data_IF_154736816146
#
_entry.id   IF_154736816146
#
_cell.length_a   1.000
_cell.length_b   1.000
_cell.length_c   1.000
_cell.angle_alpha   90.00
_cell.angle_beta   90.00
_cell.angle_gamma   90.00
#
_symmetry.space_group_name_H-M   'P 1'
#
loop_
_entity.id
_entity.type
_entity.pdbx_description
1 polymer ?
#
# COMPACT_ATOMS: atom_id res chain seq x y z
N UNK A 1 -15.02 15.96 42.84
CA UNK A 1 -14.83 16.58 41.58
C UNK A 1 -13.86 15.32 40.51
N UNK A 2 -12.72 15.33 41.32
CA UNK A 2 -11.28 14.18 41.12
C UNK A 2 -12.31 12.93 40.12
N UNK A 3 -13.32 12.66 40.61
CA UNK A 3 -13.59 11.01 39.98
C UNK A 3 -14.46 11.42 38.24
N UNK A 4 -14.98 12.85 38.56
CA UNK A 4 -15.60 13.06 37.31
C UNK A 4 -14.23 13.50 36.37
N UNK A 5 -13.26 14.18 36.84
CA UNK A 5 -12.15 13.99 35.88
C UNK A 5 -11.41 13.43 35.55
N UNK A 6 -11.33 11.88 36.44
CA UNK A 6 -11.05 10.70 36.55
C UNK A 6 -11.57 10.04 34.83
N UNK A 7 -12.63 10.33 35.09
CA UNK A 7 -14.04 9.38 34.53
C UNK A 7 -13.89 10.18 33.05
N UNK A 8 -13.96 11.21 33.15
CA UNK A 8 -13.45 12.06 31.69
C UNK A 8 -12.26 11.80 30.83
N UNK A 9 -11.01 11.50 31.87
CA UNK A 9 -9.95 11.56 31.21
C UNK A 9 -10.22 9.74 30.78
N UNK A 10 -10.46 8.96 31.18
CA UNK A 10 -10.75 7.42 30.81
C UNK A 10 -11.36 7.50 29.91
N UNK A 11 -12.54 8.39 29.73
CA UNK A 11 -13.75 8.10 28.30
C UNK A 11 -12.47 8.82 27.02
N UNK A 12 -11.59 9.30 26.95
CA UNK A 12 -11.02 10.40 26.41
C UNK A 12 -10.36 8.99 25.54
N UNK A 13 -9.45 8.84 26.32
CA UNK A 13 -8.45 7.65 25.87
C UNK A 13 -9.20 6.85 25.49
N UNK A 14 -10.08 6.39 26.10
CA UNK A 14 -10.88 4.98 25.55
C UNK A 14 -11.31 5.51 24.18
N UNK A 15 -11.86 6.80 23.96
CA UNK A 15 -12.77 6.64 22.34
C UNK A 15 -11.16 6.94 21.45
N UNK A 16 -9.82 8.15 22.02
CA UNK A 16 -9.14 8.34 21.26
C UNK A 16 -8.25 6.70 20.72
N UNK A 17 -7.87 5.58 21.72
CA UNK A 17 -7.57 4.25 21.29
C UNK A 17 -8.78 3.37 20.08
N UNK A 18 -10.01 3.56 20.21
CA UNK A 18 -10.67 3.10 19.41
C UNK A 18 -10.77 3.51 18.07
N UNK A 19 -9.78 4.67 17.46
CA UNK A 19 -10.30 5.18 16.38
C UNK A 19 -9.14 4.18 15.37
N UNK A 20 -9.59 3.29 14.32
CA UNK A 20 -8.58 2.94 13.47
C UNK A 20 -7.66 4.13 13.33
N UNK A 21 -6.17 3.88 12.74
CA UNK A 21 -5.71 4.51 12.18
C UNK A 21 -5.97 5.49 11.05
N UNK A 22 -6.73 6.30 10.67
CA UNK A 22 -7.50 6.98 10.00
C UNK A 22 -5.80 7.49 9.12
N UNK A 23 -6.06 7.69 7.31
CA UNK A 23 -5.16 8.18 6.66
C UNK A 23 -4.97 9.70 6.61
N UNK A 24 -4.05 9.98 7.59
CA UNK A 24 -3.71 11.54 7.45
C UNK A 24 -4.79 12.66 7.53
N UNK A 25 -4.86 12.65 9.21
CA UNK A 25 -5.24 14.32 9.90
C UNK A 25 -4.47 14.66 10.97
N UNK A 26 -3.15 15.58 9.97
CA UNK A 26 -2.55 16.50 10.77
C UNK A 26 -1.50 15.78 11.64
N UNK A 27 -0.25 16.53 11.42
CA UNK A 27 0.96 16.26 12.51
C UNK A 27 1.38 15.02 12.65
N UNK A 28 1.24 13.98 12.11
CA UNK A 28 2.18 12.78 12.45
C UNK A 28 2.73 12.73 11.59
N UNK A 29 4.44 13.06 12.26
CA UNK A 29 5.84 12.41 11.59
C UNK A 29 5.60 11.08 11.70
N UNK A 30 5.45 9.75 10.77
CA UNK A 30 5.27 8.62 11.13
C UNK A 30 3.56 7.74 10.71
N UNK A 31 3.60 7.75 9.26
CA UNK A 31 2.22 7.31 8.83
C UNK A 31 1.43 8.24 8.02
N UNK A 32 1.61 7.42 6.66
CA UNK A 32 0.49 8.24 5.78
C UNK A 32 -0.08 9.59 5.97
N UNK A 33 1.05 10.90 6.40
CA UNK A 33 1.00 12.11 5.68
C UNK A 33 0.98 12.80 4.59
N UNK A 34 -0.84 12.89 4.31
CA UNK A 34 -1.00 13.86 3.10
C UNK A 34 -0.54 15.19 2.88
N UNK A 35 1.08 15.15 2.00
CA UNK A 35 1.40 16.66 1.94
C UNK A 35 0.51 17.66 1.92
N UNK A 36 0.11 18.50 2.51
CA UNK A 36 -1.25 19.73 2.27
C UNK A 36 -0.88 20.84 0.98
N UNK A 37 0.66 20.66 0.31
CA UNK A 37 1.03 21.48 -0.89
C UNK A 37 1.23 20.33 -2.04
N UNK A 38 0.62 19.05 -1.72
CA UNK A 38 0.54 18.14 -2.68
C UNK A 38 -1.12 18.18 -3.31
N UNK A 39 -1.08 18.75 -4.88
CA UNK A 39 -3.07 18.37 -5.50
C UNK A 39 -3.64 17.16 -4.89
N UNK A 40 -4.69 16.92 -4.61
CA UNK A 40 -4.91 15.87 -4.46
C UNK A 40 -5.00 14.98 -5.69
N UNK A 41 -5.19 15.38 -7.05
CA UNK A 41 -4.67 14.27 -8.27
C UNK A 41 -3.68 13.72 -8.29
N UNK A 42 -2.62 14.53 -7.79
CA UNK A 42 -1.16 13.95 -7.76
C UNK A 42 -1.00 12.58 -6.22
N UNK A 43 -1.70 12.85 -5.48
CA UNK A 43 -1.83 12.27 -4.17
C UNK A 43 -2.61 10.49 -4.32
N UNK A 44 -3.45 10.70 -5.40
CA UNK A 44 -4.51 9.68 -5.79
C UNK A 44 -3.91 9.49 -7.23
N UNK A 45 -3.14 9.75 -7.67
CA UNK A 45 -2.56 9.02 -9.14
C UNK A 45 -1.71 7.72 -8.72
N UNK A 46 -2.05 6.62 -9.62
CA UNK A 46 -1.48 4.93 -9.23
C UNK A 46 0.05 5.09 -9.36
N UNK A 47 1.04 6.21 -9.93
CA UNK A 47 2.75 6.69 -10.07
C UNK A 47 2.87 7.06 -8.50
N UNK A 48 1.80 7.60 -7.94
CA UNK A 48 2.42 8.43 -6.99
C UNK A 48 2.49 7.16 -5.81
N UNK A 49 3.74 7.57 -5.19
CA UNK A 49 4.29 6.87 -3.65
C UNK A 49 3.02 6.30 -2.57
N UNK A 50 2.37 4.92 -2.24
CA UNK A 50 1.50 5.81 -1.18
C UNK A 50 2.80 4.86 0.40
N UNK A 51 2.33 5.84 1.17
CA UNK A 51 2.97 5.43 2.35
C UNK A 51 2.04 4.12 3.20
N UNK A 52 2.90 3.08 3.68
CA UNK A 52 1.88 2.34 4.64
C UNK A 52 3.09 1.62 5.56
N UNK A 53 1.99 0.90 6.72
CA UNK A 53 2.90 0.84 7.66
C UNK A 53 3.13 -0.71 7.64
N UNK A 54 4.60 -0.89 7.64
CA UNK A 54 5.54 -2.29 8.05
C UNK A 54 6.46 -2.25 8.90
N UNK A 55 6.51 -3.71 9.24
CA UNK A 55 7.85 -4.03 10.22
C UNK A 55 8.74 -4.76 10.40
N UNK A 56 8.79 -5.29 8.83
CA UNK A 56 9.92 -6.71 8.66
C UNK A 56 10.68 -5.59 7.67
N UNK A 57 11.80 -5.45 7.34
CA UNK A 57 12.94 -4.67 6.92
C UNK A 57 12.65 -6.16 5.42
N UNK A 58 12.80 -5.19 4.25
CA UNK A 58 12.77 -6.16 3.14
C UNK A 58 11.91 -5.08 1.94
N UNK A 59 11.19 -5.79 0.72
CA UNK A 59 10.31 -6.19 -0.10
C UNK A 59 9.48 -7.25 -0.15
N UNK A 60 8.00 -7.25 -0.65
CA UNK A 60 7.75 -7.93 -0.71
C UNK A 60 6.49 -7.54 -1.68
N UNK A 61 5.91 -8.20 -2.73
CA UNK A 61 4.55 -7.62 -3.49
C UNK A 61 3.56 -7.79 -2.53
N UNK A 62 2.37 -6.78 -3.13
CA UNK A 62 1.50 -6.77 -2.21
C UNK A 62 0.46 -7.25 -3.37
N UNK A 63 0.84 -6.94 -4.73
CA UNK A 63 -0.21 -7.52 -6.27
C UNK A 63 0.94 -7.94 -7.01
N UNK A 64 0.05 -8.48 -8.26
CA UNK A 64 0.81 -8.54 -9.03
C UNK A 64 1.83 -7.18 -9.65
N UNK A 65 1.13 -6.19 -9.24
CA UNK A 65 2.02 -4.95 -10.53
C UNK A 65 2.39 -4.28 -9.08
N UNK A 66 2.47 -4.31 -7.74
CA UNK A 66 2.76 -3.32 -7.15
C UNK A 66 3.54 -3.89 -5.87
N UNK A 67 5.02 -3.31 -5.64
CA UNK A 67 5.80 -3.62 -4.42
C UNK A 67 5.67 -2.99 -3.35
N UNK A 68 5.84 -3.67 -2.05
CA UNK A 68 5.73 -2.48 -0.73
C UNK A 68 7.26 -2.64 -0.25
N UNK A 69 8.01 -1.50 -0.33
CA UNK A 69 9.31 -1.43 -0.30
C UNK A 69 9.44 -0.78 1.68
N UNK A 70 9.78 -1.67 2.49
CA UNK A 70 9.94 -1.68 3.65
C UNK A 70 11.41 -1.53 4.40
N UNK A 71 11.40 0.01 5.30
CA UNK A 71 12.35 0.48 5.73
C UNK A 71 11.90 0.49 7.32
N UNK A 72 13.49 0.84 7.90
CA UNK A 72 13.15 1.11 9.31
C UNK A 72 11.89 2.23 9.94
N UNK A 73 11.72 2.81 9.10
CA UNK A 73 10.53 4.29 9.90
C UNK A 73 9.49 3.65 8.78
N UNK A 74 9.24 2.39 8.16
CA UNK A 74 8.00 1.97 7.55
C UNK A 74 8.08 2.30 5.87
N UNK A 75 6.83 1.94 5.02
CA UNK A 75 7.08 1.04 3.75
C UNK A 75 6.46 1.97 2.85
N UNK A 76 7.38 2.20 1.87
CA UNK A 76 6.86 2.74 0.65
C UNK A 76 6.09 1.54 -0.62
N UNK A 77 5.08 2.06 -1.18
CA UNK A 77 3.88 1.33 -2.15
C UNK A 77 4.79 1.76 -3.79
N UNK A 78 5.13 0.85 -4.40
CA UNK A 78 5.38 1.49 -5.59
C UNK A 78 4.53 0.26 -6.49
N UNK A 79 3.91 0.85 -8.02
CA UNK A 79 3.64 0.38 -8.85
C UNK A 79 5.04 -0.34 -9.85
N UNK A 80 4.79 -1.16 -9.64
CA UNK A 80 6.07 -1.60 -11.36
C UNK A 80 5.65 -0.94 -12.41
N UNK A 81 6.34 0.16 -12.87
CA UNK A 81 5.63 1.41 -13.96
C UNK A 81 6.36 1.25 -15.30
N UNK A 82 7.49 0.26 -14.91
CA UNK A 82 8.60 -0.39 -15.98
C UNK A 82 7.72 -0.61 -17.40
N UNK A 83 7.32 -0.70 -18.49
CA UNK A 83 6.76 -1.83 -19.39
C UNK A 83 7.80 -3.12 -19.65
N UNK A 84 8.77 -3.09 -19.49
CA UNK A 84 9.49 -3.95 -19.56
C UNK A 84 9.79 -5.01 -18.59
N UNK A 85 9.40 -4.30 -17.32
CA UNK A 85 9.03 -5.41 -16.08
C UNK A 85 7.91 -4.49 -15.27
N UNK A 86 6.56 -5.25 -15.86
CA UNK A 86 5.32 -4.69 -15.25
C UNK A 86 4.94 -5.45 -13.83
N UNK A 87 5.43 -6.10 -13.81
CA UNK A 87 5.07 -7.74 -12.57
C UNK A 87 6.09 -7.59 -11.44
N UNK A 88 5.36 -7.87 -10.49
CA UNK A 88 6.39 -8.17 -8.82
C UNK A 88 6.63 -9.40 -9.16
N UNK A 89 7.46 -9.73 -8.77
CA UNK A 89 7.81 -11.16 -8.40
C UNK A 89 8.85 -11.39 -7.16
N UNK A 90 8.73 -12.28 -6.19
CA UNK A 90 9.51 -11.99 -4.94
C UNK A 90 10.19 -10.72 -4.31
N UNK A 91 9.28 -9.35 -4.35
CA UNK A 91 9.15 -8.12 -3.66
C UNK A 91 9.98 -7.35 -5.04
N UNK A 92 10.32 -7.67 -6.10
CA UNK A 92 10.81 -6.45 -6.86
C UNK A 92 10.44 -7.14 -8.61
N UNK A 93 10.73 -6.11 -9.09
CA UNK A 93 10.07 -5.88 -10.33
C UNK A 93 10.52 -6.63 -11.18
N UNK A 94 9.95 -7.51 -12.45
CA UNK A 94 10.23 -8.33 -13.24
C UNK A 94 9.37 -8.45 -14.73
N UNK A 95 10.05 -9.07 -15.56
CA UNK A 95 9.48 -9.32 -17.12
C UNK A 95 8.16 -10.53 -16.83
N UNK A 96 8.35 -11.26 -15.78
CA UNK A 96 7.83 -12.27 -15.64
C UNK A 96 6.78 -12.26 -14.48
N UNK A 97 5.82 -12.65 -14.60
CA UNK A 97 4.82 -12.88 -13.15
C UNK A 97 5.21 -13.73 -12.56
N UNK A 98 4.68 -13.82 -11.07
CA UNK A 98 4.87 -15.20 -9.89
C UNK A 98 3.60 -15.99 -10.43
N UNK A 99 3.71 -17.14 -9.83
CA UNK A 99 3.49 -18.37 -10.59
C UNK A 99 1.50 -17.78 -9.72
N UNK A 100 1.44 -17.09 -9.14
CA UNK A 100 0.06 -16.74 -8.25
C UNK A 100 -0.62 -15.75 -9.53
N UNK A 101 0.04 -14.62 -10.06
CA UNK A 101 -0.05 -13.66 -11.11
C UNK A 101 -0.07 -14.03 -12.64
N UNK A 102 0.34 -15.30 -12.64
CA UNK A 102 0.45 -15.63 -14.33
C UNK A 102 -1.02 -15.84 -14.56
N UNK A 103 -1.48 -15.16 -15.65
CA UNK A 103 -2.64 -15.64 -15.65
C UNK A 103 -2.66 -16.68 -16.48
N UNK A 104 -3.95 -17.21 -16.30
CA UNK A 104 -4.50 -18.51 -16.47
C UNK A 104 -4.76 -18.94 -17.95
N UNK A 105 -3.77 -19.93 -17.93
CA UNK A 105 -3.47 -20.25 -19.43
C UNK A 105 -4.58 -19.86 -20.32
N UNK A 106 -4.71 -19.26 -21.07
CA UNK A 106 -6.10 -19.55 -22.12
C UNK A 106 -6.00 -20.97 -22.21
N UNK A 107 -7.24 -21.84 -22.02
CA UNK A 107 -8.32 -22.57 -23.11
C UNK A 107 -8.81 -22.21 -23.93
N UNK A 108 -8.00 -21.30 -24.60
CA UNK A 108 -8.82 -21.01 -25.93
C UNK A 108 -7.55 -21.48 -27.02
N UNK A 109 -8.17 -22.93 -27.47
CA UNK A 109 -8.19 -23.66 -28.48
C UNK A 109 -7.10 -23.17 -29.78
N UNK A 110 -6.08 -23.71 -30.14
CA UNK A 110 -5.84 -24.54 -31.00
C UNK A 110 -6.82 -25.01 -31.93
N UNK A 111 -7.41 -23.82 -32.44
CA UNK A 111 -8.27 -24.19 -33.96
C UNK A 111 -7.67 -23.35 -35.14
N UNK A 112 -6.79 -24.20 -35.86
CA UNK A 112 -7.24 -24.15 -37.28
C UNK A 112 -8.25 -22.97 -37.79
N UNK A 113 -7.32 -21.90 -38.26
CA UNK A 113 -7.70 -20.85 -39.09
C UNK A 113 -6.97 -20.89 -40.34
N UNK A 114 -7.10 -21.95 -41.15
CA UNK A 114 -7.01 -22.19 -42.72
C UNK A 114 -7.86 -21.03 -43.30
N UNK A 115 -7.05 -20.09 -44.43
CA UNK A 115 -7.72 -19.52 -45.43
C UNK A 115 -6.35 -19.42 -46.19
#
# INVERSE_FOLDING_TARGET
MAVKVALCFVLLVAVTSALPAQPGNGWAWGGGGVNPWIPPWVSAAPWYPQWSPCTTIGSTCLDCNTKLVCTKIGGIQRACSDPTLPYCNLGECSATPSEECAPAEDQSTGAEQSV
#
